data_IF_291472622288
#
_entry.id   IF_291472622288
#
_cell.length_a   1.000
_cell.length_b   1.000
_cell.length_c   1.000
_cell.angle_alpha   90.00
_cell.angle_beta   90.00
_cell.angle_gamma   90.00
#
_symmetry.space_group_name_H-M   'P 1'
#
loop_
_entity.id
_entity.type
_entity.pdbx_description
1 polymer ?
#
# COMPACT_ATOMS: atom_id res chain seq x y z
N UNK A 1 -11.84 -63.08 57.64
CA UNK A 1 -12.59 -62.51 57.56
C UNK A 1 -12.91 -61.76 56.37
N UNK A 2 -13.38 -62.03 55.41
CA UNK A 2 -14.18 -61.75 54.25
C UNK A 2 -15.46 -60.37 54.24
N UNK A 3 -15.28 -60.22 53.09
CA UNK A 3 -16.50 -58.93 52.62
C UNK A 3 -16.00 -57.95 51.61
N UNK A 4 -15.98 -58.31 50.30
CA UNK A 4 -16.51 -57.66 49.39
C UNK A 4 -16.54 -56.38 49.83
N UNK A 5 -16.05 -55.17 49.01
CA UNK A 5 -16.72 -53.84 48.39
C UNK A 5 -15.56 -53.27 47.49
N UNK A 6 -16.41 -52.64 46.20
CA UNK A 6 -16.19 -52.20 44.69
C UNK A 6 -15.02 -52.97 43.70
N UNK A 7 -16.39 -53.50 42.93
CA UNK A 7 -15.99 -53.45 41.70
C UNK A 7 -17.04 -52.81 40.99
N UNK A 8 -16.64 -51.56 40.41
CA UNK A 8 -17.12 -51.58 38.55
C UNK A 8 -16.63 -50.37 38.41
N UNK A 9 -16.19 -49.95 37.29
CA UNK A 9 -15.33 -48.49 36.70
C UNK A 9 -16.37 -48.28 35.72
N UNK A 10 -17.56 -47.33 36.33
CA UNK A 10 -17.95 -46.49 35.43
C UNK A 10 -18.50 -45.34 36.21
N UNK A 11 -17.75 -44.09 35.59
CA UNK A 11 -18.47 -42.75 35.60
C UNK A 11 -17.11 -41.63 35.89
N UNK A 12 -17.03 -40.97 35.06
CA UNK A 12 -16.76 -39.22 34.75
C UNK A 12 -14.95 -39.25 35.11
N UNK A 13 -14.72 -38.59 34.17
CA UNK A 13 -14.13 -37.37 33.98
C UNK A 13 -13.35 -37.43 32.58
N UNK A 14 -13.46 -37.26 31.77
CA UNK A 14 -12.50 -37.26 30.11
C UNK A 14 -13.55 -37.12 28.87
N UNK A 15 -13.80 -35.42 28.92
CA UNK A 15 -14.17 -35.20 27.53
C UNK A 15 -12.73 -35.08 26.76
N UNK A 16 -12.39 -35.67 25.75
CA UNK A 16 -11.17 -35.84 24.86
C UNK A 16 -10.96 -34.62 24.10
N UNK A 17 -10.07 -33.65 23.85
CA UNK A 17 -9.93 -32.52 23.55
C UNK A 17 -9.97 -32.14 22.38
N UNK A 18 -9.14 -33.14 21.83
CA UNK A 18 -9.36 -33.14 20.31
C UNK A 18 -10.98 -33.10 19.30
N UNK A 19 -12.23 -34.07 20.15
CA UNK A 19 -13.41 -33.65 19.53
C UNK A 19 -14.12 -32.21 20.27
N UNK A 20 -13.52 -32.35 21.27
CA UNK A 20 -14.17 -30.67 21.39
C UNK A 20 -13.71 -29.21 20.49
N UNK A 21 -12.61 -29.52 20.08
CA UNK A 21 -12.14 -28.61 19.04
C UNK A 21 -12.45 -28.71 17.90
N UNK A 22 -12.89 -30.02 17.46
CA UNK A 22 -13.30 -30.40 15.61
C UNK A 22 -15.01 -29.69 15.85
N UNK A 23 -15.63 -30.25 16.97
CA UNK A 23 -16.82 -29.55 17.53
C UNK A 23 -17.26 -28.44 17.19
N UNK A 24 -15.96 -27.30 17.65
CA UNK A 24 -15.85 -25.91 17.97
C UNK A 24 -15.65 -25.46 16.45
N UNK A 25 -14.88 -26.11 15.45
CA UNK A 25 -14.62 -25.89 14.50
C UNK A 25 -15.81 -25.77 13.42
N UNK A 26 -16.70 -26.89 13.69
CA UNK A 26 -18.02 -27.49 12.71
C UNK A 26 -18.98 -25.82 12.78
N UNK A 27 -19.13 -25.93 14.42
CA UNK A 27 -20.31 -24.59 15.00
C UNK A 27 -19.70 -23.53 14.53
N UNK A 28 -18.12 -23.59 14.43
CA UNK A 28 -18.08 -22.00 13.67
C UNK A 28 -17.98 -21.79 12.36
N UNK A 29 -17.86 -22.87 11.49
CA UNK A 29 -18.23 -22.52 10.11
C UNK A 29 -19.56 -22.83 9.60
N UNK A 30 -20.72 -23.54 10.67
CA UNK A 30 -22.17 -23.31 10.84
C UNK A 30 -22.56 -21.68 10.70
N UNK A 31 -21.75 -21.10 11.67
CA UNK A 31 -22.19 -19.89 11.86
C UNK A 31 -21.77 -18.53 10.69
N UNK A 32 -20.71 -19.17 9.97
CA UNK A 32 -20.28 -18.25 8.84
C UNK A 32 -20.91 -18.44 7.73
N UNK A 33 -21.54 -19.74 7.83
CA UNK A 33 -22.99 -20.24 6.30
C UNK A 33 -24.48 -19.33 6.67
N UNK A 34 -24.36 -18.63 7.68
CA UNK A 34 -26.30 -18.07 8.13
C UNK A 34 -25.85 -16.46 6.95
N UNK A 35 -26.61 -16.23 5.89
CA UNK A 35 -26.76 -15.30 5.35
C UNK A 35 -26.95 -14.12 6.31
N UNK A 36 -27.61 -14.41 7.29
CA UNK A 36 -27.69 -12.95 8.52
C UNK A 36 -26.31 -12.44 8.76
N UNK A 37 -25.54 -12.99 8.75
CA UNK A 37 -24.32 -12.62 9.34
C UNK A 37 -23.54 -12.10 8.44
N UNK A 38 -23.78 -12.32 7.23
CA UNK A 38 -22.90 -11.96 5.77
C UNK A 38 -23.31 -10.38 5.68
N UNK A 39 -24.19 -9.74 6.36
CA UNK A 39 -24.41 -8.05 6.65
C UNK A 39 -24.50 -6.99 7.60
N UNK A 40 -22.71 -6.89 7.44
CA UNK A 40 -22.07 -5.94 7.98
C UNK A 40 -23.01 -4.63 7.81
N UNK A 41 -23.38 -3.95 9.18
CA UNK A 41 -24.03 -2.88 8.77
C UNK A 41 -22.97 -1.54 8.39
N UNK A 42 -23.45 -1.23 7.05
CA UNK A 42 -22.43 -0.27 6.15
C UNK A 42 -22.83 1.07 7.46
N UNK A 43 -21.69 1.70 7.88
CA UNK A 43 -21.03 2.25 9.29
C UNK A 43 -21.75 3.56 8.63
N UNK A 44 -23.49 3.94 8.85
CA UNK A 44 -23.42 5.46 8.83
C UNK A 44 -22.74 6.39 9.86
N UNK A 45 -22.32 7.13 8.32
CA UNK A 45 -21.68 8.54 8.65
C UNK A 45 -22.43 9.65 9.53
N UNK A 46 -22.64 10.13 10.48
CA UNK A 46 -22.97 11.42 10.88
C UNK A 46 -23.42 12.48 9.57
N UNK A 47 -24.38 12.49 9.16
CA UNK A 47 -25.20 12.95 8.46
C UNK A 47 -24.92 14.41 8.64
N UNK A 48 -24.16 15.41 8.02
CA UNK A 48 -24.02 16.68 8.35
C UNK A 48 -25.39 17.65 7.81
N UNK A 49 -26.14 18.48 8.62
CA UNK A 49 -26.99 19.34 8.61
C UNK A 49 -27.53 19.98 7.39
N UNK A 50 -28.38 20.36 6.78
CA UNK A 50 -29.06 21.29 5.20
C UNK A 50 -28.28 22.07 5.28
N UNK A 51 -27.16 22.42 4.55
CA UNK A 51 -26.41 23.58 4.06
C UNK A 51 -27.79 23.92 2.97
N UNK A 52 -29.04 24.49 3.37
CA UNK A 52 -29.86 25.37 2.79
C UNK A 52 -30.44 26.52 2.94
N UNK A 53 -29.66 27.32 2.21
CA UNK A 53 -29.73 29.24 2.16
C UNK A 53 -29.17 29.79 1.32
N UNK A 54 -28.79 29.05 0.00
CA UNK A 54 -28.41 30.53 -1.12
C UNK A 54 -28.83 30.22 -1.96
N UNK A 55 -29.33 31.14 -2.54
CA UNK A 55 -30.29 30.97 -3.90
C UNK A 55 -29.38 30.52 -5.27
N UNK A 56 -29.97 30.03 -6.02
CA UNK A 56 -29.86 29.61 -7.37
C UNK A 56 -30.05 30.71 -8.53
N UNK A 57 -28.44 31.28 -8.50
CA UNK A 57 -28.35 32.02 -9.99
C UNK A 57 -28.72 30.67 -11.02
N UNK A 58 -29.57 30.80 -12.01
CA UNK A 58 -29.95 30.10 -13.17
C UNK A 58 -29.30 31.13 -14.16
N UNK A 59 -28.55 30.96 -14.96
CA UNK A 59 -27.53 30.98 -16.67
C UNK A 59 -28.04 29.74 -17.67
N UNK A 60 -28.36 30.14 -18.37
CA UNK A 60 -29.39 29.44 -19.51
C UNK A 60 -28.26 29.66 -20.69
N UNK A 61 -27.52 28.26 -20.19
CA UNK A 61 -26.34 28.05 -20.97
C UNK A 61 -26.04 26.52 -20.92
N UNK A 62 -26.57 25.48 -21.64
CA UNK A 62 -25.92 23.96 -21.23
C UNK A 62 -24.63 23.50 -21.33
N UNK A 63 -23.93 23.86 -20.06
CA UNK A 63 -22.56 23.24 -19.76
C UNK A 63 -22.89 23.11 -18.56
N UNK A 64 -22.65 21.82 -17.79
CA UNK A 64 -22.66 21.58 -16.52
C UNK A 64 -21.09 21.69 -16.47
N UNK A 65 -21.17 22.97 -16.45
CA UNK A 65 -19.41 23.05 -15.29
C UNK A 65 -19.81 22.97 -13.84
N UNK A 66 -18.97 21.93 -13.49
CA UNK A 66 -18.47 21.42 -12.28
C UNK A 66 -18.18 22.91 -11.15
N UNK A 67 -18.90 23.27 -10.44
CA UNK A 67 -18.50 24.43 -9.63
C UNK A 67 -17.31 24.28 -9.51
N UNK A 68 -16.73 26.11 -9.53
CA UNK A 68 -15.16 26.15 -9.43
C UNK A 68 -15.34 26.78 -7.95
N UNK A 69 -15.06 25.71 -7.25
CA UNK A 69 -13.76 26.08 -5.59
C UNK A 69 -13.60 24.91 -4.64
N UNK A 70 -12.27 24.58 -6.02
CA UNK A 70 -11.14 23.59 -4.92
C UNK A 70 -9.88 23.31 -4.95
N UNK A 71 -9.43 23.89 -7.04
CA UNK A 71 -8.40 24.00 -7.30
C UNK A 71 -7.48 24.68 -7.32
N UNK A 72 -7.00 24.89 -5.65
CA UNK A 72 -5.98 25.34 -5.16
C UNK A 72 -4.88 24.04 -4.28
N UNK A 73 -4.49 23.36 -5.03
CA UNK A 73 -3.74 22.24 -5.04
C UNK A 73 -3.61 22.08 -3.70
N UNK A 74 -4.24 20.69 -3.45
CA UNK A 74 -4.14 20.08 -1.89
C UNK A 74 -3.51 18.89 -2.23
N UNK A 75 -2.43 19.05 -1.96
CA UNK A 75 -1.16 17.91 -2.01
C UNK A 75 -1.82 17.83 -0.44
N UNK A 76 -2.39 17.13 -0.11
CA UNK A 76 -3.06 16.66 1.57
C UNK A 76 -1.96 15.68 1.55
N UNK A 77 -1.28 15.01 1.53
CA UNK A 77 -0.64 13.78 1.64
C UNK A 77 0.95 14.01 1.30
N UNK A 78 2.01 14.31 2.58
CA UNK A 78 2.94 14.32 2.25
C UNK A 78 3.76 12.75 2.23
N UNK A 79 3.75 12.55 1.04
CA UNK A 79 4.79 11.32 1.05
C UNK A 79 5.66 11.25 -0.51
N UNK A 80 6.46 10.70 -0.69
CA UNK A 80 7.24 10.56 -1.92
C UNK A 80 7.39 8.97 -1.72
N UNK A 81 6.66 8.13 -2.69
CA UNK A 81 7.18 7.13 -3.38
C UNK A 81 7.10 6.87 -4.77
N UNK A 82 8.26 5.85 -5.28
CA UNK A 82 8.47 5.52 -6.36
C UNK A 82 9.03 4.20 -6.47
N UNK A 83 8.23 3.88 -7.48
CA UNK A 83 8.72 2.47 -8.44
C UNK A 83 8.85 2.37 -10.31
N UNK A 84 10.01 1.48 -10.33
CA UNK A 84 10.65 1.27 -11.83
C UNK A 84 10.51 -0.65 -11.54
N UNK A 85 10.73 -0.63 -12.97
CA UNK A 85 11.12 -1.90 -13.31
C UNK A 85 12.57 -1.83 -14.04
N UNK A 86 13.45 -2.87 -13.92
CA UNK A 86 15.21 -2.92 -14.44
C UNK A 86 15.09 -4.46 -14.78
N UNK A 87 15.77 -4.86 -15.11
CA UNK A 87 16.35 -6.35 -15.59
C UNK A 87 16.42 -7.22 -14.05
N UNK A 88 16.87 -6.98 -13.19
CA UNK A 88 16.48 -7.66 -12.24
C UNK A 88 15.26 -7.80 -11.32
N UNK A 89 14.10 -7.16 -11.79
CA UNK A 89 13.05 -6.83 -11.31
C UNK A 89 12.17 -5.91 -11.61
N UNK A 90 11.52 -5.65 -10.03
CA UNK A 90 10.82 -4.51 -9.63
C UNK A 90 12.13 -3.63 -8.14
N UNK A 91 11.75 -2.21 -8.54
CA UNK A 91 12.50 -1.27 -7.42
C UNK A 91 11.45 -0.21 -6.89
N UNK A 92 10.87 -0.98 -5.69
CA UNK A 92 10.32 0.04 -4.96
C UNK A 92 11.43 1.00 -4.00
N UNK A 93 10.91 2.33 -3.71
CA UNK A 93 11.74 2.92 -2.79
C UNK A 93 10.39 4.21 -2.06
N UNK A 94 10.23 4.82 -1.08
CA UNK A 94 9.75 5.66 -0.41
C UNK A 94 10.52 5.67 0.78
N UNK A 95 9.61 7.26 1.07
CA UNK A 95 10.23 8.17 2.59
C UNK A 95 9.35 7.38 3.51
N UNK A 96 8.94 7.97 5.12
CA UNK A 96 8.84 7.35 5.85
C UNK A 96 8.08 8.37 6.94
N UNK A 97 7.92 9.99 6.28
CA UNK A 97 7.36 10.71 7.20
C UNK A 97 5.70 11.06 6.87
N UNK A 98 5.33 11.49 8.39
CA UNK A 98 3.49 11.46 7.86
C UNK A 98 3.46 13.32 8.65
N UNK A 99 2.48 13.81 7.66
CA UNK A 99 2.50 14.89 8.68
C UNK A 99 1.06 15.37 8.64
N UNK A 100 0.75 16.74 9.59
CA UNK A 100 -0.62 17.21 10.48
C UNK A 100 -0.42 18.33 9.41
N UNK A 101 -0.77 19.11 8.37
CA UNK A 101 -0.22 20.46 7.94
C UNK A 101 1.06 20.34 8.10
N UNK A 102 1.81 21.61 9.19
CA UNK A 102 2.81 21.72 9.15
C UNK A 102 4.00 21.15 9.96
N UNK A 103 2.51 20.45 10.84
CA UNK A 103 3.18 19.40 12.17
C UNK A 103 3.65 17.98 11.44
N UNK A 104 5.00 17.48 12.13
CA UNK A 104 5.33 16.22 11.84
C UNK A 104 5.11 15.06 12.73
N UNK A 105 3.91 14.27 12.36
CA UNK A 105 3.30 13.15 13.54
C UNK A 105 4.59 12.32 13.56
N UNK A 106 5.07 11.96 12.25
CA UNK A 106 6.10 10.45 12.23
C UNK A 106 7.09 10.48 11.48
N UNK A 107 8.24 10.41 11.75
CA UNK A 107 9.15 9.84 10.46
C UNK A 107 9.44 8.53 10.33
N UNK A 108 8.63 7.38 10.82
CA UNK A 108 9.07 5.72 10.52
C UNK A 108 7.76 5.34 9.93
N UNK A 109 6.89 5.65 9.46
CA UNK A 109 5.67 5.02 8.96
C UNK A 109 6.44 4.33 7.74
N UNK A 110 5.69 3.03 7.69
CA UNK A 110 5.55 2.31 6.97
C UNK A 110 4.90 2.30 5.91
N UNK A 111 5.63 2.98 4.71
CA UNK A 111 5.11 3.29 3.67
C UNK A 111 4.76 1.99 2.03
N UNK A 112 5.48 1.13 2.74
CA UNK A 112 5.34 -0.24 1.81
C UNK A 112 4.51 -1.17 2.24
N UNK A 113 3.16 -1.77 1.92
CA UNK A 113 2.60 -2.73 2.69
C UNK A 113 2.63 -4.05 1.80
N UNK A 114 3.02 -4.65 2.60
CA UNK A 114 3.24 -6.49 1.96
C UNK A 114 1.81 -6.88 1.53
N UNK A 115 1.80 -7.26 0.41
CA UNK A 115 0.13 -7.59 -0.12
C UNK A 115 0.27 -9.44 0.12
N UNK A 116 1.47 -9.84 -0.49
CA UNK A 116 1.91 -11.29 -0.44
C UNK A 116 3.52 -11.54 -0.53
N UNK A 117 4.33 -12.46 0.02
CA UNK A 117 5.46 -12.55 -0.62
C UNK A 117 6.25 -11.80 -1.84
N UNK A 118 5.04 -11.75 -2.74
CA UNK A 118 5.74 -11.50 -4.53
C UNK A 118 4.96 -10.18 -4.72
N UNK A 119 4.37 -9.81 -3.62
CA UNK A 119 3.55 -8.53 -3.95
C UNK A 119 3.50 -7.33 -3.23
N UNK A 120 3.98 -5.71 -3.22
CA UNK A 120 3.92 -5.04 -2.28
C UNK A 120 2.86 -3.69 -2.77
N UNK A 121 2.09 -3.34 -2.20
CA UNK A 121 1.64 -1.93 -2.55
C UNK A 121 2.36 -0.77 -1.50
N UNK A 122 2.36 0.77 -2.14
CA UNK A 122 3.33 1.48 -1.76
C UNK A 122 1.83 2.72 -0.90
N UNK A 123 1.71 3.34 -0.05
CA UNK A 123 0.79 4.16 0.63
C UNK A 123 1.28 5.68 0.13
N UNK A 124 0.13 5.82 -1.25
CA UNK A 124 0.52 7.65 -1.12
C UNK A 124 -1.47 7.97 -0.83
N UNK A 125 -1.52 8.88 -0.21
CA UNK A 125 -3.10 9.48 -0.09
C UNK A 125 -2.93 9.50 1.57
N UNK A 126 -4.64 8.99 2.29
CA UNK A 126 -5.16 8.66 2.94
C UNK A 126 -4.12 7.21 3.58
N UNK A 127 -3.42 7.46 4.76
CA UNK A 127 -3.05 6.49 5.15
C UNK A 127 -3.91 5.12 5.75
N UNK A 128 -5.15 5.54 6.21
CA UNK A 128 -5.96 4.38 6.79
C UNK A 128 -6.41 3.67 5.26
N UNK A 129 -6.90 4.90 4.38
CA UNK A 129 -7.65 4.27 3.43
C UNK A 129 -6.63 3.00 2.17
N UNK A 130 -5.13 3.54 2.19
CA UNK A 130 -4.25 2.58 1.30
C UNK A 130 -4.48 1.24 2.54
N UNK A 131 -3.73 1.55 3.86
CA UNK A 131 -3.98 0.41 4.43
C UNK A 131 -5.38 -0.73 4.94
N UNK A 132 -6.20 0.14 4.94
CA UNK A 132 -7.28 -0.83 5.12
C UNK A 132 -7.44 -1.73 3.71
N UNK A 133 -7.41 -0.49 2.32
CA UNK A 133 -7.63 -1.47 0.86
C UNK A 133 -7.05 -2.73 0.35
N UNK A 134 -5.48 -2.00 0.83
CA UNK A 134 -4.33 -2.80 0.49
C UNK A 134 -4.59 -4.56 1.57
N UNK A 135 -4.78 -4.33 2.19
CA UNK A 135 -5.07 -5.26 3.70
C UNK A 135 -5.50 -5.90 3.27
N UNK A 136 -7.10 -5.39 2.87
CA UNK A 136 -8.28 -6.30 1.96
C UNK A 136 -8.28 -7.14 0.70
N UNK A 137 -7.28 -6.16 0.06
CA UNK A 137 -6.33 -7.03 -1.55
C UNK A 137 -5.63 -8.09 -0.89
N UNK A 138 -4.65 -8.30 0.14
CA UNK A 138 -3.63 -9.46 0.66
C UNK A 138 -5.18 -10.25 1.31
N UNK A 139 -5.74 -10.09 1.94
CA UNK A 139 -6.82 -11.14 2.21
C UNK A 139 -7.61 -11.79 1.10
N UNK A 140 -7.91 -11.40 -0.11
CA UNK A 140 -8.76 -11.32 -1.52
C UNK A 140 -7.52 -12.22 -2.08
N UNK A 141 -6.25 -11.55 -2.23
CA UNK A 141 -5.33 -12.42 -2.58
C UNK A 141 -4.89 -13.70 -2.51
N UNK A 142 -4.78 -13.84 -1.15
CA UNK A 142 -4.81 -14.63 -0.41
C UNK A 142 -5.56 -16.40 -0.50
N UNK A 143 -7.07 -15.49 -0.48
CA UNK A 143 -8.19 -16.75 -0.47
C UNK A 143 -8.34 -17.19 -2.17
N UNK A 144 -7.56 -16.31 -3.24
CA UNK A 144 -7.32 -16.91 -4.57
C UNK A 144 -6.54 -18.24 -4.68
N UNK A 145 -5.21 -17.80 -3.49
CA UNK A 145 -3.96 -19.09 -3.59
C UNK A 145 -4.63 -19.78 -3.27
N UNK A 146 -5.53 -20.34 -2.19
CA UNK A 146 -6.30 -21.46 -1.50
C UNK A 146 -7.15 -21.76 -2.42
N UNK A 147 -8.18 -21.34 -3.38
CA UNK A 147 -9.06 -21.92 -4.12
C UNK A 147 -8.37 -21.95 -5.62
N UNK A 148 -7.54 -21.64 -6.21
CA UNK A 148 -6.90 -21.89 -6.99
C UNK A 148 -5.51 -22.71 -6.89
N UNK A 149 -4.88 -22.64 -6.03
CA UNK A 149 -4.00 -23.61 -5.79
C UNK A 149 -2.65 -22.96 -6.61
N UNK A 150 -2.99 -21.67 -6.99
CA UNK A 150 -2.13 -20.91 -7.74
C UNK A 150 -1.88 -19.40 -7.12
N UNK A 151 -0.86 -18.66 -6.99
CA UNK A 151 -0.78 -17.39 -6.88
C UNK A 151 -1.18 -16.69 -7.78
N UNK A 152 -1.81 -15.02 -7.44
CA UNK A 152 -2.63 -13.77 -7.87
C UNK A 152 -1.67 -13.59 -8.92
N UNK A 153 -1.85 -13.06 -10.31
CA UNK A 153 -1.12 -12.21 -11.14
C UNK A 153 -1.30 -10.78 -10.76
N UNK A 154 0.04 -10.29 -10.20
CA UNK A 154 -0.38 -8.48 -10.49
C UNK A 154 -0.92 -8.07 -10.97
N UNK A 155 -1.31 -7.98 -12.14
CA UNK A 155 -2.41 -7.88 -13.18
C UNK A 155 -3.71 -8.23 -12.39
N UNK A 156 -4.52 -9.35 -11.89
CA UNK A 156 -5.24 -10.03 -11.71
C UNK A 156 -5.70 -8.84 -10.08
N UNK A 157 -4.54 -8.76 -9.08
CA UNK A 157 -4.30 -7.83 -7.89
C UNK A 157 -4.80 -6.90 -8.23
N UNK A 158 -3.88 -5.74 -9.00
CA UNK A 158 -4.39 -4.65 -9.35
C UNK A 158 -6.08 -4.35 -10.02
N UNK A 159 -6.15 -5.27 -10.85
CA UNK A 159 -7.40 -5.01 -11.26
C UNK A 159 -8.84 -5.41 -10.17
N UNK A 160 -8.40 -6.17 -9.65
CA UNK A 160 -9.10 -6.27 -7.67
C UNK A 160 -9.84 -4.74 -6.99
N UNK A 161 -8.45 -4.07 -6.85
CA UNK A 161 -8.14 -3.42 -5.87
C UNK A 161 -8.68 -2.49 -6.81
N UNK A 162 -8.88 -1.92 -8.26
CA UNK A 162 -9.00 -0.84 -8.93
C UNK A 162 -10.76 -0.99 -9.20
N UNK A 163 -11.39 -2.21 -8.86
CA UNK A 163 -12.68 -2.49 -9.31
C UNK A 163 -13.40 -1.80 -7.86
N UNK A 164 -12.51 -1.82 -6.66
CA UNK A 164 -13.30 -1.56 -5.24
C UNK A 164 -13.01 -0.36 -5.41
N UNK A 165 -11.73 0.25 -5.51
CA UNK A 165 -11.82 1.62 -5.48
C UNK A 165 -12.52 2.52 -6.23
N UNK A 166 -13.30 1.90 -7.11
CA UNK A 166 -14.00 2.19 -8.31
C UNK A 166 -15.60 2.40 -7.51
N UNK A 167 -15.61 1.22 -7.15
CA UNK A 167 -17.10 1.20 -5.97
C UNK A 167 -17.74 2.47 -4.99
N UNK A 168 -16.50 2.77 -4.64
CA UNK A 168 -16.54 4.06 -3.65
C UNK A 168 -15.80 5.44 -4.22
N UNK A 169 -15.86 5.55 -5.29
CA UNK A 169 -15.62 7.07 -6.13
C UNK A 169 -16.67 7.40 -5.76
N UNK A 170 -16.32 8.80 -5.15
CA UNK A 170 -16.75 10.13 -5.14
C UNK A 170 -18.00 9.94 -3.18
N UNK A 171 -17.03 8.88 -2.97
CA UNK A 171 -17.11 9.04 -1.49
C UNK A 171 -16.57 9.03 -0.41
N UNK A 172 -15.25 9.99 -1.14
CA UNK A 172 -14.06 10.50 -0.18
C UNK A 172 -12.55 9.57 0.06
N UNK A 173 -13.03 9.07 -0.71
CA UNK A 173 -11.89 7.27 -0.39
C UNK A 173 -10.36 8.90 -1.28
N UNK A 174 -9.35 8.19 -0.23
CA UNK A 174 -8.37 9.22 -0.92
C UNK A 174 -6.93 8.34 -1.02
N UNK A 175 -6.55 7.67 -2.18
CA UNK A 175 -5.23 7.13 -2.29
C UNK A 175 -4.77 6.65 -3.72
N UNK A 176 -3.45 6.74 -3.77
CA UNK A 176 -2.51 6.17 -4.82
C UNK A 176 -1.59 5.86 -4.70
N UNK A 177 -1.86 4.24 -5.11
CA UNK A 177 -0.73 2.80 -5.01
C UNK A 177 0.30 2.76 -6.01
N UNK A 178 0.85 2.34 -6.05
CA UNK A 178 1.78 1.07 -6.71
C UNK A 178 1.38 -0.08 -6.35
N UNK A 179 1.11 -0.70 -7.57
CA UNK A 179 0.82 -2.26 -7.10
C UNK A 179 2.20 -2.82 -7.90
N UNK A 180 3.24 -3.66 -6.89
CA UNK A 180 4.46 -3.67 -7.52
C UNK A 180 4.44 -5.08 -7.12
N UNK A 181 5.03 -6.15 -8.01
CA UNK A 181 5.05 -7.73 -8.15
C UNK A 181 5.85 -8.34 -9.43
N UNK A 182 5.99 -9.78 -8.89
CA UNK A 182 6.55 -10.51 -9.71
C UNK A 182 5.50 -11.99 -10.49
N UNK A 183 5.12 -11.91 -11.48
CA UNK A 183 4.50 -12.50 -12.19
C UNK A 183 5.10 -13.98 -12.90
N UNK A 184 4.81 -15.30 -12.25
CA UNK A 184 5.28 -16.49 -12.92
C UNK A 184 5.55 -16.62 -14.00
N UNK A 185 4.62 -16.04 -15.02
CA UNK A 185 4.81 -16.52 -16.53
C UNK A 185 5.06 -14.95 -17.57
N UNK A 186 4.90 -13.50 -16.77
CA UNK A 186 5.24 -12.37 -17.33
C UNK A 186 6.17 -11.75 -16.33
N UNK A 187 7.14 -11.99 -15.64
CA UNK A 187 7.94 -11.68 -15.15
C UNK A 187 7.57 -10.50 -13.87
N UNK A 188 8.28 -9.21 -13.96
CA UNK A 188 8.17 -7.93 -12.79
C UNK A 188 7.26 -7.11 -13.78
N UNK A 189 6.28 -7.05 -13.32
CA UNK A 189 5.01 -6.05 -13.50
C UNK A 189 4.51 -4.36 -12.17
N UNK A 190 4.00 -3.51 -13.04
CA UNK A 190 4.09 -2.37 -11.84
C UNK A 190 2.91 -1.62 -12.36
N UNK A 191 1.94 -1.83 -11.74
CA UNK A 191 0.60 -1.19 -11.86
C UNK A 191 0.55 -0.02 -11.25
N UNK A 192 0.21 1.06 -11.30
CA UNK A 192 -0.55 2.48 -10.47
C UNK A 192 -2.57 1.86 -10.55
N UNK A 193 -3.02 2.46 -9.28
CA UNK A 193 -3.79 2.50 -8.98
C UNK A 193 -4.50 3.95 -7.86
N UNK A 194 -5.43 4.57 -8.12
CA UNK A 194 -5.59 5.72 -7.64
C UNK A 194 -7.51 5.37 -6.97
N UNK A 195 -7.71 6.60 -6.48
CA UNK A 195 -9.25 6.81 -5.84
C UNK A 195 -10.19 6.86 -6.93
N UNK A 196 -9.73 7.12 -7.93
CA UNK A 196 -10.80 7.40 -8.63
C UNK A 196 -11.00 5.78 -9.36
N UNK A 197 -10.27 5.13 -9.49
CA UNK A 197 -10.61 3.52 -10.25
C UNK A 197 -9.86 3.37 -11.18
N UNK A 198 -8.82 4.40 -11.62
CA UNK A 198 -7.98 4.38 -12.70
C UNK A 198 -6.99 3.49 -12.05
N UNK A 199 -6.76 3.00 -13.56
CA UNK A 199 -5.42 1.52 -13.55
C UNK A 199 -4.27 1.84 -14.68
N UNK A 200 -3.59 1.90 -14.81
CA UNK A 200 -2.00 2.01 -15.24
C UNK A 200 -1.50 1.20 -14.95
N UNK A 201 -0.98 0.46 -16.57
CA UNK A 201 0.83 0.20 -16.79
C UNK A 201 1.41 0.90 -16.90
N UNK A 202 2.85 0.46 -16.27
CA UNK A 202 3.84 1.18 -16.60
C UNK A 202 4.95 0.75 -16.14
N UNK A 203 6.09 1.05 -16.52
CA UNK A 203 7.55 0.89 -16.24
C UNK A 203 8.01 1.51 -15.02
N UNK A 204 7.88 2.81 -14.81
CA UNK A 204 7.96 3.79 -13.89
C UNK A 204 6.91 4.76 -13.45
N UNK A 205 7.37 4.87 -12.45
CA UNK A 205 5.86 5.50 -11.41
C UNK A 205 6.57 6.21 -10.36
N UNK A 206 5.98 7.81 -10.07
CA UNK A 206 6.54 8.17 -8.58
C UNK A 206 4.81 8.93 -8.16
N UNK A 207 4.77 9.36 -7.17
CA UNK A 207 3.19 9.22 -6.37
C UNK A 207 3.39 10.14 -5.38
N UNK A 208 3.05 11.31 -4.86
CA UNK A 208 2.80 11.92 -3.78
C UNK A 208 3.47 12.87 -3.90
N UNK A 209 3.25 14.55 -2.95
CA UNK A 209 4.19 15.33 -2.94
C UNK A 209 5.38 16.12 -3.53
N UNK A 210 6.45 15.09 -3.05
CA UNK A 210 7.98 14.94 -4.15
C UNK A 210 7.74 14.13 -5.14
N UNK A 211 6.60 13.72 -5.75
CA UNK A 211 6.90 12.94 -7.21
C UNK A 211 7.98 13.66 -7.65
N UNK A 212 7.31 15.10 -8.49
CA UNK A 212 8.27 15.90 -9.30
C UNK A 212 9.43 15.83 -9.57
N UNK A 213 9.90 16.02 -7.77
CA UNK A 213 11.52 15.84 -7.83
C UNK A 213 12.22 14.23 -7.78
N UNK A 214 11.26 13.65 -7.87
CA UNK A 214 11.63 12.26 -7.65
C UNK A 214 12.11 11.77 -9.01
N UNK A 215 10.37 12.11 -10.19
CA UNK A 215 11.13 12.11 -11.44
C UNK A 215 11.66 13.11 -12.47
N UNK A 216 12.34 14.22 -11.81
CA UNK A 216 13.70 14.82 -12.30
C UNK A 216 14.61 13.71 -11.93
N UNK A 217 14.83 13.15 -11.36
CA UNK A 217 16.77 12.24 -10.97
C UNK A 217 16.41 11.14 -11.55
N UNK A 218 15.02 10.53 -11.74
CA UNK A 218 14.53 9.27 -12.41
C UNK A 218 14.52 9.34 -13.99
N UNK A 219 14.35 10.48 -14.47
CA UNK A 219 14.40 10.58 -16.07
C UNK A 219 15.26 10.93 -16.67
N UNK A 220 16.61 11.06 -15.74
CA UNK A 220 18.24 10.99 -16.19
C UNK A 220 18.55 10.34 -16.30
N UNK A 221 18.74 9.18 -14.90
CA UNK A 221 19.40 8.25 -14.29
C UNK A 221 19.25 6.68 -14.86
N UNK A 222 17.72 6.56 -15.22
CA UNK A 222 16.47 5.38 -15.47
C UNK A 222 17.15 4.37 -16.81
N UNK A 223 18.01 3.67 -17.13
CA UNK A 223 17.75 2.44 -17.70
C UNK A 223 16.87 1.39 -17.25
N UNK A 224 16.36 0.50 -18.23
CA UNK A 224 15.69 -1.20 -18.11
C UNK A 224 17.02 -1.96 -17.99
N UNK A 225 18.50 -1.91 -18.44
CA UNK A 225 19.79 -2.12 -18.13
C UNK A 225 19.98 -2.12 -17.06
N UNK A 226 20.04 -1.56 -16.36
CA UNK A 226 20.31 -1.24 -15.05
C UNK A 226 20.99 -2.55 -14.11
N UNK A 227 21.92 -2.53 -13.76
CA UNK A 227 22.67 -3.46 -12.45
C UNK A 227 21.52 -3.32 -10.92
N UNK A 228 21.57 -4.10 -10.47
CA UNK A 228 20.80 -4.11 -9.00
C UNK A 228 21.19 -2.54 -7.78
N UNK A 229 22.40 -2.93 -8.24
CA UNK A 229 23.40 -1.54 -7.26
C UNK A 229 23.25 -0.47 -7.71
N UNK A 230 23.17 -0.24 -9.03
CA UNK A 230 22.68 1.46 -9.40
C UNK A 230 21.25 1.31 -9.64
N UNK A 231 20.45 0.41 -9.74
CA UNK A 231 19.10 0.62 -9.31
C UNK A 231 18.54 1.10 -8.09
N UNK A 232 19.52 0.44 -7.04
CA UNK A 232 18.87 0.88 -5.40
C UNK A 232 19.53 1.99 -5.03
N UNK A 233 20.92 2.76 -5.93
CA UNK A 233 21.33 4.08 -6.05
C UNK A 233 20.70 4.93 -6.73
N UNK A 234 20.19 4.82 -7.64
CA UNK A 234 19.17 5.29 -8.49
C UNK A 234 17.83 5.65 -7.23
N UNK A 235 17.42 4.83 -7.05
CA UNK A 235 16.03 4.55 -6.33
C UNK A 235 16.48 5.57 -4.78
N UNK A 236 17.30 5.39 -4.21
CA UNK A 236 17.94 5.99 -3.00
C UNK A 236 17.90 7.63 -3.15
N UNK A 237 18.77 8.07 -4.18
CA UNK A 237 19.10 9.25 -5.06
C UNK A 237 17.81 9.77 -4.96
N UNK A 238 16.71 9.48 -5.80
CA UNK A 238 15.72 9.48 -6.38
C UNK A 238 14.69 9.91 -4.94
N UNK A 239 14.40 9.40 -4.52
CA UNK A 239 13.96 9.78 -2.63
C UNK A 239 14.70 10.45 -1.69
N UNK A 240 15.86 10.51 -1.90
CA UNK A 240 16.70 11.95 -1.00
C UNK A 240 17.08 12.87 -1.77
N UNK A 241 16.67 13.09 -3.11
CA UNK A 241 16.39 15.02 -3.29
C UNK A 241 14.97 14.91 -3.27
N UNK A 242 13.77 14.39 -3.25
CA UNK A 242 12.90 14.01 -2.65
C UNK A 242 12.71 14.92 -1.38
N UNK A 243 13.07 14.13 -1.08
CA UNK A 243 13.23 14.59 0.60
C UNK A 243 13.51 15.75 1.08
N UNK A 244 14.64 16.37 0.34
CA UNK A 244 15.57 17.29 0.56
C UNK A 244 15.23 18.32 0.00
N UNK A 245 13.75 18.67 -0.91
CA UNK A 245 13.30 19.77 -1.66
C UNK A 245 11.90 19.79 -1.16
N UNK A 246 11.46 18.98 -0.76
CA UNK A 246 10.10 18.93 -0.15
C UNK A 246 9.51 18.84 1.42
N UNK A 247 9.09 19.73 1.79
CA UNK A 247 8.61 19.53 3.17
C UNK A 247 8.06 18.58 3.80
N UNK A 248 7.32 17.82 2.67
CA UNK A 248 6.09 16.73 2.95
C UNK A 248 7.07 15.61 3.13
N UNK A 249 7.85 15.42 2.49
CA UNK A 249 8.34 14.01 2.31
C UNK A 249 9.61 14.07 3.62
N UNK A 250 10.21 12.71 4.12
CA UNK A 250 11.65 12.85 4.43
C UNK A 250 11.41 11.45 5.70
N UNK A 251 11.96 11.94 6.98
CA UNK A 251 12.75 10.67 8.08
C UNK A 251 13.73 9.84 6.79
N UNK A 252 13.42 7.95 7.31
CA UNK A 252 14.02 7.14 6.28
C UNK A 252 13.74 6.98 5.11
N UNK A 253 14.54 6.97 4.33
CA UNK A 253 14.59 6.24 3.11
C UNK A 253 14.55 4.72 3.67
N UNK A 254 13.29 3.84 2.57
CA UNK A 254 13.09 2.60 2.42
C UNK A 254 12.96 1.88 1.02
N UNK A 255 14.16 1.17 0.65
CA UNK A 255 14.38 0.66 -0.42
C UNK A 255 14.05 -0.99 -0.63
N UNK A 256 12.90 -1.38 -1.70
CA UNK A 256 12.71 -2.77 -1.99
C UNK A 256 13.06 -3.43 -3.13
N UNK A 257 13.32 -4.57 -3.20
CA UNK A 257 13.67 -4.85 -4.86
C UNK A 257 13.18 -5.84 -4.40
N UNK A 258 12.22 -6.36 -5.57
CA UNK A 258 11.32 -7.58 -5.99
C UNK A 258 11.43 -8.27 -6.92
N UNK A 259 12.09 -9.72 -6.68
CA UNK A 259 12.47 -10.80 -7.60
C UNK A 259 11.44 -11.65 -8.10
N UNK A 260 12.15 -12.93 -8.75
CA UNK A 260 11.52 -13.98 -8.95
C UNK A 260 11.26 -14.79 -7.15
N UNK A 261 12.34 -14.50 -6.46
CA UNK A 261 12.04 -15.03 -4.93
C UNK A 261 11.24 -14.44 -4.06
N UNK A 262 10.68 -13.41 -4.71
CA UNK A 262 10.06 -12.13 -3.35
C UNK A 262 10.58 -10.81 -3.45
N UNK A 263 10.07 -10.38 -2.34
CA UNK A 263 10.74 -9.01 -2.30
C UNK A 263 11.59 -8.95 -0.66
N UNK A 264 12.35 -8.14 -0.70
CA UNK A 264 13.44 -7.64 -0.16
C UNK A 264 13.71 -6.47 0.11
N UNK A 265 13.82 -6.30 1.45
CA UNK A 265 14.21 -4.90 1.71
C UNK A 265 15.69 -4.42 1.76
N UNK A 266 16.33 -3.84 0.46
CA UNK A 266 17.46 -3.45 0.19
C UNK A 266 18.31 -2.60 1.45
N UNK A 267 17.65 -1.66 1.32
CA UNK A 267 17.91 -0.47 2.46
C UNK A 267 17.01 0.11 3.30
N UNK A 268 18.08 0.38 4.38
CA UNK A 268 17.04 1.68 5.04
C UNK A 268 18.02 2.34 5.50
N UNK A 269 17.59 3.83 5.64
CA UNK A 269 18.66 5.08 6.42
C UNK A 269 17.88 6.11 6.36
N UNK A 270 18.27 6.50 7.74
CA UNK A 270 18.34 8.38 7.77
C UNK A 270 18.55 9.14 6.57
N UNK A 271 17.87 9.84 5.76
CA UNK A 271 17.92 10.91 5.16
C UNK A 271 19.20 11.83 5.32
N UNK A 272 18.94 12.44 6.58
CA UNK A 272 20.42 13.46 7.18
C UNK A 272 21.35 12.53 6.97
N UNK A 273 21.76 11.54 7.65
CA UNK A 273 23.08 10.39 7.53
C UNK A 273 22.92 10.66 6.10
N UNK A 274 22.40 10.27 5.42
CA UNK A 274 22.64 9.92 3.60
C UNK A 274 23.21 11.56 3.21
N UNK A 275 22.54 12.54 3.66
CA UNK A 275 22.81 14.15 3.26
C UNK A 275 24.58 14.43 3.36
N UNK A 276 25.02 14.45 4.90
CA UNK A 276 25.83 15.09 5.47
C UNK A 276 26.80 14.49 5.20
N UNK A 277 26.77 12.72 4.95
CA UNK A 277 27.79 11.91 4.99
C UNK A 277 28.09 11.90 3.36
N UNK A 278 27.42 10.72 2.25
CA UNK A 278 27.55 10.51 1.58
C UNK A 278 27.75 11.04 0.56
N UNK A 279 26.78 12.21 0.21
CA UNK A 279 26.00 12.88 -0.53
C UNK A 279 26.74 14.57 -0.55
N UNK A 280 27.12 14.73 0.42
CA UNK A 280 27.68 16.13 0.97
C UNK A 280 29.59 15.49 0.51
N UNK A 281 29.96 14.53 1.10
CA UNK A 281 31.66 13.98 0.50
C UNK A 281 31.71 13.89 -1.17
N UNK A 282 30.59 13.38 -1.88
CA UNK A 282 30.59 13.17 -3.13
C UNK A 282 30.53 14.51 -3.75
N UNK A 283 29.52 15.62 -3.47
CA UNK A 283 29.34 16.82 -3.75
C UNK A 283 31.08 17.64 -3.80
N UNK A 284 31.90 17.44 -2.80
CA UNK A 284 33.15 17.85 -1.94
C UNK A 284 33.92 17.59 -3.05
N UNK A 285 33.94 16.16 -3.69
CA UNK A 285 34.89 15.15 -4.21
C UNK A 285 34.62 16.07 -6.32
N UNK A 286 33.56 16.06 -6.29
CA UNK A 286 33.23 16.45 -7.60
C UNK A 286 33.65 17.66 -7.74
N UNK A 287 33.72 18.93 -6.70
CA UNK A 287 34.21 20.02 -6.99
C UNK A 287 35.26 20.39 -6.92
N UNK A 288 35.77 19.35 -6.05
CA UNK A 288 37.43 19.63 -6.34
C UNK A 288 38.35 18.39 -7.81
N UNK A 289 37.23 17.96 -8.14
CA UNK A 289 37.96 17.47 -9.98
C UNK A 289 37.36 18.24 -10.80
N UNK A 290 36.69 19.08 -10.88
CA UNK A 290 36.32 20.44 -11.44
C UNK A 290 37.17 21.62 -11.51
#
# INVERSE_FOLDING_TARGET
>A
MDLSFFNDPHSHFGTNPRKELEKRDLNMLKQMANPAVTNFPLFKTPTHTKASALPKLTDKGGHRYVSEVSDKIKFSHGTTTLAFLFKGGVLVAVDSRASMGSYIGSGTVKKVIPVSKYLIGTMAGGAADCSFWERNLAMQCRLHELREGKRISVAAASKLLGNVVFQYRGYGLSMGTMMAGWDEKKGPNLFYVDSDGTRLKGNLFSVGSGATYAYGVLDTGYKYDLDEKQAIELGKRAIYHATHRDAYSGGTINVFVIRETGWEQMYKGDMNELHYGQYMDEAAAEAKAS
#
